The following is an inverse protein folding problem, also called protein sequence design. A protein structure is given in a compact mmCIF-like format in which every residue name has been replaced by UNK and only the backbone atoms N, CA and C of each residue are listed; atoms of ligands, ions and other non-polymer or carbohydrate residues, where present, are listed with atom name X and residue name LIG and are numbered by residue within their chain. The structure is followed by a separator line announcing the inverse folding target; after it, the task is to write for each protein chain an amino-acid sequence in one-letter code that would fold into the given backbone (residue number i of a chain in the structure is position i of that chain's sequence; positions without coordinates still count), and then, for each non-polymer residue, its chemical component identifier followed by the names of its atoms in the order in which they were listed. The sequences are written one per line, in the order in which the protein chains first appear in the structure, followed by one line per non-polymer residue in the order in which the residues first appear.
data_IF_320113828054
#
_entry.id   IF_320113828054
#
_cell.length_a   1.000
_cell.length_b   1.000
_cell.length_c   1.000
_cell.angle_alpha   90.00
_cell.angle_beta   90.00
_cell.angle_gamma   90.00
#
_symmetry.space_group_name_H-M   'P 1'
#
loop_
_entity.id
_entity.type
_entity.pdbx_description
1 polymer ?
#
# COMPACT_ATOMS: atom_id res chain seq x y z
N UNK A 1 -48.46 -15.76 3.67
CA UNK A 1 -47.14 -15.55 4.97
C UNK A 1 -46.81 -17.00 4.79
N UNK A 2 -46.01 -17.22 4.10
CA UNK A 2 -44.83 -18.14 4.11
C UNK A 2 -44.15 -18.33 5.53
N UNK A 3 -43.85 -19.00 6.38
CA UNK A 3 -42.78 -18.92 6.87
C UNK A 3 -41.38 -18.56 6.46
N UNK A 4 -40.25 -17.96 6.67
CA UNK A 4 -39.03 -17.80 6.59
C UNK A 4 -38.52 -19.32 6.53
N UNK A 5 -38.24 -20.21 5.66
CA UNK A 5 -36.85 -21.39 6.46
C UNK A 5 -35.74 -20.60 6.94
N UNK A 6 -35.53 -20.86 7.54
CA UNK A 6 -34.11 -20.63 8.09
C UNK A 6 -33.29 -21.18 7.10
N UNK A 7 -32.19 -20.41 6.39
CA UNK A 7 -31.46 -21.36 5.31
C UNK A 7 -30.52 -22.04 6.31
N UNK A 8 -29.83 -22.98 6.09
CA UNK A 8 -28.76 -24.13 6.88
C UNK A 8 -27.65 -23.44 6.82
N UNK A 9 -26.81 -22.69 7.82
CA UNK A 9 -25.36 -22.06 7.50
C UNK A 9 -24.66 -23.45 6.81
N UNK A 10 -24.27 -23.45 5.86
CA UNK A 10 -23.52 -24.56 5.57
C UNK A 10 -22.39 -23.67 4.49
N UNK A 11 -20.82 -24.47 4.29
CA UNK A 11 -20.30 -24.44 3.05
C UNK A 11 -19.10 -25.55 3.11
N UNK A 12 -18.40 -25.61 2.01
CA UNK A 12 -17.43 -27.22 1.66
C UNK A 12 -15.79 -26.15 1.71
N UNK A 13 -15.15 -26.83 2.59
CA UNK A 13 -13.96 -26.31 2.15
C UNK A 13 -12.40 -26.56 2.05
N UNK A 14 -12.05 -26.29 0.57
CA UNK A 14 -11.10 -26.84 0.43
C UNK A 14 -9.24 -26.45 0.85
N UNK A 15 -8.37 -27.36 1.52
CA UNK A 15 -7.43 -26.94 1.66
C UNK A 15 -6.10 -27.89 1.55
N UNK A 16 -5.20 -27.34 1.58
CA UNK A 16 -3.60 -28.05 1.15
C UNK A 16 -3.70 -29.07 2.29
N UNK A 17 -2.84 -30.31 2.06
CA UNK A 17 -2.62 -31.07 2.87
C UNK A 17 -1.67 -30.64 3.73
N UNK A 18 -0.74 -30.23 3.42
CA UNK A 18 0.14 -29.51 4.83
C UNK A 18 -0.83 -28.88 5.90
N UNK A 19 -2.01 -27.79 5.29
CA UNK A 19 -2.25 -27.36 6.52
C UNK A 19 -3.46 -28.26 6.87
N UNK A 20 -3.87 -29.27 6.48
CA UNK A 20 -4.84 -30.56 6.44
C UNK A 20 -4.14 -31.41 8.26
N UNK A 21 -3.16 -31.88 7.61
CA UNK A 21 -2.16 -32.52 8.30
C UNK A 21 -1.75 -31.19 9.44
N UNK A 22 -1.61 -30.50 9.90
CA UNK A 22 -0.99 -29.33 10.58
C UNK A 22 -1.91 -29.86 12.17
N UNK A 23 -3.03 -29.87 11.67
CA UNK A 23 -4.32 -30.08 12.54
C UNK A 23 -4.79 -28.92 12.79
N UNK A 24 -4.25 -27.55 12.43
CA UNK A 24 -4.82 -26.39 12.63
C UNK A 24 -6.46 -26.14 12.57
N UNK A 25 -6.71 -26.61 11.51
CA UNK A 25 -7.99 -26.49 10.91
C UNK A 25 -9.10 -27.27 11.74
N UNK A 26 -8.57 -28.44 12.14
CA UNK A 26 -9.27 -29.19 13.43
C UNK A 26 -9.41 -28.38 14.43
N UNK A 27 -8.79 -27.42 14.95
CA UNK A 27 -8.78 -26.41 16.24
C UNK A 27 -9.75 -25.32 16.12
N UNK A 28 -9.03 -24.70 14.61
CA UNK A 28 -10.27 -23.67 14.48
C UNK A 28 -11.45 -23.47 13.83
N UNK A 29 -11.97 -24.90 13.34
CA UNK A 29 -13.39 -24.71 12.53
C UNK A 29 -14.46 -25.06 13.53
N UNK A 30 -13.76 -26.08 14.91
CA UNK A 30 -14.64 -26.44 15.56
C UNK A 30 -15.26 -24.69 16.33
N UNK A 31 -14.41 -24.38 16.70
CA UNK A 31 -14.73 -22.96 17.45
C UNK A 31 -15.70 -22.23 16.87
N UNK A 32 -14.98 -21.88 15.63
CA UNK A 32 -15.78 -20.73 14.66
C UNK A 32 -17.40 -21.60 14.95
N UNK A 33 -17.77 -22.62 14.08
CA UNK A 33 -18.91 -23.73 14.32
C UNK A 33 -20.22 -23.00 15.51
N UNK A 34 -19.41 -23.23 16.91
CA UNK A 34 -19.75 -23.33 18.11
C UNK A 34 -20.43 -21.90 17.87
N UNK A 35 -19.77 -20.71 17.36
CA UNK A 35 -20.55 -19.26 18.20
C UNK A 35 -21.48 -19.33 16.66
N UNK A 36 -21.40 -19.61 15.68
CA UNK A 36 -21.99 -19.26 14.55
C UNK A 36 -23.24 -19.97 13.66
N UNK A 37 -23.34 -21.15 14.53
CA UNK A 37 -23.79 -22.64 14.12
C UNK A 37 -23.67 -22.74 12.82
N UNK A 38 -22.42 -22.12 12.15
CA UNK A 38 -22.53 -22.91 10.39
C UNK A 38 -21.47 -24.15 10.83
N UNK A 39 -21.91 -25.24 9.81
CA UNK A 39 -21.66 -26.84 9.31
C UNK A 39 -20.41 -25.92 8.19
N UNK A 40 -19.33 -26.44 8.42
CA UNK A 40 -18.47 -26.70 7.74
C UNK A 40 -18.12 -28.14 7.25
N UNK A 41 -17.91 -28.26 6.16
CA UNK A 41 -17.25 -29.91 5.74
C UNK A 41 -15.95 -29.36 4.94
N UNK A 42 -15.01 -30.46 5.52
CA UNK A 42 -13.79 -30.40 4.36
C UNK A 42 -14.21 -31.12 3.31
N UNK A 43 -13.69 -30.30 2.09
CA UNK A 43 -13.38 -31.01 0.67
C UNK A 43 -12.71 -31.68 0.80
N UNK A 44 -13.08 -32.97 -0.34
CA UNK A 44 -11.41 -33.98 -0.96
C UNK A 44 -10.64 -33.24 -1.29
N UNK A 45 -9.72 -33.80 -2.04
CA UNK A 45 -8.63 -33.05 -2.40
C UNK A 45 -8.93 -33.02 -3.92
N UNK A 46 -9.23 -32.09 -4.95
CA UNK A 46 -9.59 -31.87 -6.32
C UNK A 46 -10.89 -31.85 -6.37
N UNK A 47 -11.65 -32.01 -5.32
CA UNK A 47 -13.18 -31.33 -5.72
C UNK A 47 -13.16 -30.06 -5.32
N UNK A 48 -14.70 -29.28 -6.36
CA UNK A 48 -14.67 -27.81 -6.19
C UNK A 48 -15.34 -27.96 -4.69
N UNK A 49 -14.75 -26.79 -4.30
CA UNK A 49 -15.08 -26.19 -2.74
C UNK A 49 -15.83 -24.39 -2.94
N UNK A 50 -16.96 -24.92 -1.94
CA UNK A 50 -17.54 -22.92 -1.79
C UNK A 50 -16.32 -21.96 -1.38
N UNK A 51 -15.41 -22.76 -0.57
CA UNK A 51 -14.32 -21.74 0.35
C UNK A 51 -13.05 -22.28 -0.20
N UNK A 52 -11.71 -21.86 -0.03
CA UNK A 52 -10.58 -22.61 -0.13
C UNK A 52 -9.57 -22.09 0.48
N UNK A 53 -8.71 -23.09 1.30
CA UNK A 53 -7.39 -22.05 1.87
C UNK A 53 -5.77 -22.35 0.71
N UNK A 54 -5.14 -21.06 0.11
CA UNK A 54 -4.05 -21.50 -1.15
C UNK A 54 -3.79 -19.94 -0.99
N UNK A 55 -3.27 -19.67 -2.24
CA UNK A 55 -2.54 -18.56 -2.45
C UNK A 55 -3.36 -17.39 -2.75
N UNK A 56 -4.35 -17.15 -3.08
CA UNK A 56 -5.42 -16.42 -3.45
C UNK A 56 -6.02 -15.81 -1.95
N UNK A 57 -7.53 -14.81 -2.60
CA UNK A 57 -8.39 -14.16 -1.70
C UNK A 57 -7.43 -13.61 -0.30
N UNK A 58 -7.81 -13.72 0.80
CA UNK A 58 -7.39 -12.41 2.12
C UNK A 58 -6.70 -13.42 2.58
N UNK A 59 -5.39 -12.59 3.31
CA UNK A 59 -4.17 -12.90 3.81
C UNK A 59 -4.94 -13.45 5.70
N UNK A 60 -4.92 -15.10 5.91
CA UNK A 60 -5.29 -15.16 7.11
C UNK A 60 -4.63 -15.49 8.43
N UNK A 61 -3.39 -15.99 7.91
CA UNK A 61 -2.33 -16.56 9.68
C UNK A 61 -0.78 -16.92 8.36
N UNK A 62 0.07 -17.03 8.92
CA UNK A 62 1.39 -17.69 8.41
C UNK A 62 1.53 -18.57 9.80
N UNK A 63 2.71 -19.86 9.27
CA UNK A 63 2.93 -20.67 9.47
C UNK A 63 3.89 -22.28 8.64
N UNK A 64 4.35 -22.82 8.99
CA UNK A 64 5.11 -23.93 8.15
C UNK A 64 5.57 -23.26 6.81
N UNK A 65 6.21 -22.10 7.48
CA UNK A 65 7.55 -21.11 6.13
C UNK A 65 6.27 -20.54 5.04
N UNK A 66 5.14 -20.66 5.58
CA UNK A 66 4.14 -20.73 4.30
C UNK A 66 3.53 -19.00 5.02
N UNK A 67 2.62 -17.97 4.14
CA UNK A 67 1.49 -17.17 4.42
C UNK A 67 0.29 -17.79 3.67
N UNK A 68 -0.71 -18.27 4.47
CA UNK A 68 -1.97 -18.60 4.26
C UNK A 68 -3.10 -17.83 3.71
N UNK A 69 -3.72 -17.92 2.58
CA UNK A 69 -4.58 -16.87 2.02
C UNK A 69 -5.68 -17.89 2.05
N UNK A 70 -6.84 -17.17 2.24
CA UNK A 70 -8.40 -17.88 2.41
C UNK A 70 -9.44 -16.87 1.39
N UNK A 71 -9.82 -17.72 0.31
CA UNK A 71 -10.74 -17.45 -0.79
C UNK A 71 -11.86 -17.95 -0.39
N UNK A 72 -12.80 -17.15 0.47
CA UNK A 72 -14.39 -17.55 0.38
C UNK A 72 -15.67 -17.70 -0.84
N UNK A 73 -14.92 -17.07 -1.84
CA UNK A 73 -15.74 -17.36 -2.98
C UNK A 73 -16.86 -16.66 -3.12
N UNK A 74 -17.71 -16.57 -3.67
CA UNK A 74 -19.24 -16.16 -3.82
C UNK A 74 -20.61 -16.50 -2.69
N UNK A 75 -19.43 -17.50 -1.73
CA UNK A 75 -20.39 -18.26 -0.25
C UNK A 75 -20.69 -16.71 0.69
N UNK A 76 -21.94 -16.35 1.56
CA UNK A 76 -21.96 -15.92 2.26
C UNK A 76 -21.33 -15.98 3.75
N UNK A 77 -21.60 -17.30 4.61
CA UNK A 77 -21.45 -18.33 5.56
C UNK A 77 -19.86 -18.26 4.94
N UNK A 78 -19.28 -18.65 4.16
CA UNK A 78 -17.60 -18.35 3.96
C UNK A 78 -16.74 -17.12 4.46
N UNK A 79 -17.72 -16.06 3.80
CA UNK A 79 -17.34 -15.13 3.53
C UNK A 79 -17.51 -14.73 5.44
N UNK A 80 -18.47 -14.74 6.29
CA UNK A 80 -18.06 -14.42 7.75
C UNK A 80 -16.94 -15.35 8.24
N UNK A 81 -16.55 -16.60 7.62
CA UNK A 81 -15.60 -17.16 8.37
C UNK A 81 -14.44 -16.26 8.01
N UNK A 82 -14.00 -15.84 6.96
CA UNK A 82 -12.70 -14.91 6.54
C UNK A 82 -12.84 -13.67 7.68
N UNK A 83 -13.95 -12.65 7.69
CA UNK A 83 -14.18 -11.97 8.55
C UNK A 83 -13.69 -12.01 9.94
N UNK A 84 -14.52 -13.42 10.30
CA UNK A 84 -13.68 -14.22 11.43
C UNK A 84 -12.11 -14.44 11.74
N UNK A 85 -11.83 -14.85 10.51
CA UNK A 85 -10.24 -15.00 10.82
C UNK A 85 -9.47 -13.73 10.77
N UNK A 86 -9.90 -12.84 10.36
CA UNK A 86 -9.33 -11.21 10.58
C UNK A 86 -9.67 -10.57 11.71
N UNK A 87 -10.96 -11.00 13.01
CA UNK A 87 -11.02 -10.67 14.06
C UNK A 87 -10.22 -11.00 14.95
N UNK A 88 -10.63 -9.97 16.12
CA UNK A 88 -9.31 -10.27 17.43
C UNK A 88 -9.39 -11.78 17.97
N UNK A 89 -11.06 -12.55 17.95
CA UNK A 89 -11.09 -13.80 18.36
C UNK A 89 -10.54 -14.85 17.43
N UNK A 90 -10.64 -14.77 15.74
CA UNK A 90 -9.97 -15.74 15.06
C UNK A 90 -8.77 -15.66 15.48
N UNK A 91 -7.91 -13.95 15.31
CA UNK A 91 -7.08 -13.98 15.46
C UNK A 91 -6.11 -14.79 16.77
N UNK A 92 -6.65 -14.39 18.16
CA UNK A 92 -6.26 -15.41 19.27
C UNK A 92 -6.54 -16.78 19.13
N UNK A 93 -7.15 -16.60 18.44
CA UNK A 93 -7.67 -18.55 18.03
C UNK A 93 -6.39 -19.14 17.21
N UNK A 94 -6.62 -18.58 16.24
CA UNK A 94 -5.25 -19.29 15.50
C UNK A 94 -3.59 -19.05 16.46
N UNK A 95 -3.04 -18.00 17.26
CA UNK A 95 -2.14 -17.62 17.69
C UNK A 95 -2.15 -18.68 19.08
N UNK A 96 -3.56 -19.26 19.52
CA UNK A 96 -3.05 -19.92 20.38
C UNK A 96 -2.86 -21.15 20.80
N UNK A 97 -2.71 -22.10 19.16
CA UNK A 97 -3.10 -23.22 18.81
C UNK A 97 -1.40 -23.43 18.59
N UNK A 98 -0.94 -24.48 19.45
CA UNK A 98 -0.02 -25.36 19.84
C UNK A 98 -0.18 -26.70 19.30
N UNK A 99 1.59 -26.84 19.32
CA UNK A 99 1.74 -28.55 19.16
C UNK A 99 2.92 -28.57 19.70
N UNK A 100 2.82 -29.20 20.65
CA UNK A 100 4.32 -29.76 21.50
C UNK A 100 4.69 -28.64 22.58
N UNK A 101 3.85 -27.75 22.78
CA UNK A 101 4.21 -26.18 23.39
C UNK A 101 4.82 -25.33 22.43
N UNK A 102 5.06 -25.72 21.36
CA UNK A 102 5.29 -24.57 20.21
C UNK A 102 4.00 -23.86 19.44
N UNK A 103 4.00 -22.80 19.01
CA UNK A 103 3.26 -22.40 18.54
C UNK A 103 3.09 -22.36 16.54
N UNK A 104 3.31 -23.51 15.43
CA UNK A 104 3.61 -23.27 14.21
C UNK A 104 2.76 -22.09 13.51
N UNK A 105 1.97 -21.58 13.80
CA UNK A 105 1.08 -20.47 13.10
C UNK A 105 1.08 -19.22 13.67
N UNK A 106 1.24 -18.13 13.45
CA UNK A 106 0.67 -16.54 13.44
C UNK A 106 -0.58 -16.23 12.62
N UNK A 107 -1.13 -15.17 13.61
CA UNK A 107 -2.08 -14.39 12.95
C UNK A 107 -1.24 -12.67 12.94
N UNK A 108 -0.56 -12.56 13.44
CA UNK A 108 0.36 -11.47 12.57
C UNK A 108 1.35 -11.38 12.03
N UNK A 109 0.64 -11.27 10.79
CA UNK A 109 1.22 -11.45 9.73
C UNK A 109 1.82 -9.42 9.37
N UNK A 110 3.06 -9.44 10.00
CA UNK A 110 3.17 -8.10 9.54
C UNK A 110 3.51 -8.21 8.03
N UNK A 111 2.25 -8.02 6.96
CA UNK A 111 2.67 -7.66 6.01
C UNK A 111 3.72 -6.33 5.75
N UNK A 112 5.58 -6.62 6.18
CA UNK A 112 6.24 -6.00 5.83
C UNK A 112 5.76 -5.42 4.18
N UNK A 113 4.68 -4.41 3.93
CA UNK A 113 4.84 -3.79 2.95
C UNK A 113 6.41 -3.42 2.39
N UNK A 114 6.85 -4.77 0.75
CA UNK A 114 7.69 -4.06 0.62
C UNK A 114 7.02 -3.33 -0.70
N UNK A 115 7.15 -1.97 -0.24
CA UNK A 115 7.24 -1.16 -0.91
C UNK A 115 8.32 -1.13 -2.23
N UNK A 116 8.34 -1.59 -3.25
CA UNK A 116 9.51 -1.75 -4.18
C UNK A 116 9.55 -0.08 -3.83
N UNK A 117 10.84 0.09 -3.29
CA UNK A 117 11.15 1.75 -3.00
C UNK A 117 12.19 1.71 -4.53
N UNK A 118 11.78 2.73 -5.47
CA UNK A 118 11.60 2.76 -6.56
C UNK A 118 13.02 4.21 -6.51
N UNK A 119 14.48 3.12 -6.47
CA UNK A 119 15.87 4.17 -6.59
C UNK A 119 16.20 4.18 -7.87
N UNK A 120 16.21 6.24 -7.39
CA UNK A 120 16.83 6.69 -9.06
C UNK A 120 17.91 6.93 -8.65
N UNK A 121 19.06 6.43 -9.72
CA UNK A 121 20.55 6.04 -9.59
C UNK A 121 21.14 7.31 -10.25
N UNK A 122 20.57 8.36 -10.33
CA UNK A 122 20.92 10.01 -11.25
C UNK A 122 21.75 10.17 -10.14
N UNK A 123 22.55 11.02 -10.94
CA UNK A 123 23.67 12.07 -10.07
C UNK A 123 23.07 13.17 -9.00
N UNK A 124 22.90 12.79 -7.53
CA UNK A 124 22.76 13.63 -6.54
C UNK A 124 23.25 14.98 -6.60
N UNK A 125 24.69 15.25 -7.06
CA UNK A 125 25.20 17.09 -7.35
C UNK A 125 24.30 17.24 -8.36
N UNK A 126 24.55 16.47 -9.25
CA UNK A 126 23.38 17.13 -10.35
C UNK A 126 22.62 17.60 -10.39
N UNK A 127 21.77 16.67 -9.66
CA UNK A 127 20.35 16.86 -9.02
C UNK A 127 19.76 18.03 -8.15
N UNK A 128 20.70 18.47 -7.22
CA UNK A 128 20.92 19.61 -6.68
C UNK A 128 20.92 20.68 -7.37
N UNK A 129 21.98 20.58 -8.42
CA UNK A 129 22.91 21.70 -9.16
C UNK A 129 21.23 22.24 -9.69
N UNK A 130 20.66 21.43 -10.43
CA UNK A 130 19.79 21.57 -11.47
C UNK A 130 18.53 22.26 -10.87
N UNK A 131 17.97 21.26 -9.55
CA UNK A 131 16.67 22.12 -8.72
C UNK A 131 16.89 23.70 -7.79
N UNK A 132 18.42 23.81 -7.69
CA UNK A 132 18.44 24.98 -7.34
C UNK A 132 18.58 25.97 -8.40
N UNK A 133 19.29 26.01 -9.32
CA UNK A 133 18.87 26.36 -10.81
C UNK A 133 17.18 26.48 -11.29
N UNK A 134 16.33 25.70 -11.09
CA UNK A 134 15.70 25.67 -11.94
C UNK A 134 14.33 26.00 -11.39
N UNK A 135 14.21 25.47 -10.02
CA UNK A 135 13.08 25.44 -9.08
C UNK A 135 13.36 26.29 -7.62
N UNK A 136 14.49 26.64 -6.97
CA UNK A 136 15.67 27.12 -6.44
C UNK A 136 14.81 28.77 -6.14
N UNK A 137 13.99 29.58 -7.18
CA UNK A 137 13.23 30.23 -7.07
C UNK A 137 11.87 30.58 -6.69
N UNK A 138 11.31 29.22 -6.26
CA UNK A 138 10.15 29.20 -6.06
C UNK A 138 10.06 28.41 -4.79
N UNK A 139 10.64 27.46 -4.99
CA UNK A 139 11.00 25.96 -3.76
C UNK A 139 12.42 26.29 -3.33
N UNK A 140 12.29 26.15 -1.78
CA UNK A 140 13.24 26.00 -0.87
C UNK A 140 13.91 24.48 -1.16
N UNK A 141 14.63 24.16 -1.60
CA UNK A 141 15.39 23.17 -2.28
C UNK A 141 16.27 22.59 -1.52
N UNK A 142 17.28 23.23 -0.90
CA UNK A 142 18.13 22.65 0.10
C UNK A 142 18.63 23.97 1.19
N UNK A 143 19.06 23.86 2.10
CA UNK A 143 19.93 24.39 2.76
C UNK A 143 20.53 25.78 1.67
N UNK A 144 20.71 25.40 1.31
CA UNK A 144 21.68 26.24 0.38
C UNK A 144 20.70 27.75 -0.30
N UNK A 145 19.38 27.72 -0.50
CA UNK A 145 18.56 29.01 -0.67
C UNK A 145 16.84 28.64 0.09
N UNK A 146 17.84 28.25 1.57
CA UNK A 146 16.50 28.39 2.65
C UNK A 146 16.03 30.15 2.57
N UNK A 147 17.26 30.45 2.66
CA UNK A 147 15.89 31.95 3.16
C UNK A 147 15.92 32.77 1.80
N UNK A 148 15.99 32.46 0.08
CA UNK A 148 16.43 33.03 -1.46
C UNK A 148 15.46 32.40 -2.12
N UNK A 149 14.20 31.75 -1.25
CA UNK A 149 12.83 31.64 -2.12
C UNK A 149 11.48 32.47 -1.78
N UNK A 150 11.36 32.52 -2.49
CA UNK A 150 9.53 33.32 -2.54
C UNK A 150 8.79 32.73 -1.47
N UNK A 151 8.98 31.44 -0.72
CA UNK A 151 8.42 31.30 0.76
C UNK A 151 6.51 31.11 0.94
N UNK A 152 5.63 31.55 -0.44
CA UNK A 152 4.86 30.92 -1.30
C UNK A 152 4.80 29.86 -1.25
N UNK A 153 5.62 28.75 -1.83
CA UNK A 153 5.66 27.57 -2.11
C UNK A 153 6.26 26.38 -1.38
N UNK A 154 5.55 25.25 -1.24
CA UNK A 154 6.30 24.28 -0.29
C UNK A 154 7.32 24.02 -0.20
N UNK A 155 8.05 23.84 0.50
CA UNK A 155 10.00 23.57 0.27
C UNK A 155 9.87 22.09 -0.55
N UNK A 156 11.13 21.62 -0.86
CA UNK A 156 10.93 19.87 -1.20
C UNK A 156 10.73 19.12 -0.03
N UNK A 157 11.58 19.42 0.80
CA UNK A 157 11.02 18.77 2.25
C UNK A 157 9.74 18.90 2.96
N UNK A 158 9.07 19.78 2.50
CA UNK A 158 7.53 19.57 2.55
C UNK A 158 7.00 19.11 1.99
N UNK A 159 7.36 18.86 0.59
CA UNK A 159 6.51 18.04 -0.36
C UNK A 159 7.25 16.53 -0.07
N UNK A 160 8.12 16.14 0.52
CA UNK A 160 8.43 14.94 1.00
C UNK A 160 7.78 14.29 1.84
N UNK A 161 7.17 15.36 2.42
CA UNK A 161 6.00 14.73 3.53
C UNK A 161 4.92 13.56 2.79
N UNK A 162 4.15 14.27 1.40
CA UNK A 162 3.30 13.55 0.81
C UNK A 162 3.60 12.43 0.52
N UNK A 163 2.14 11.46 0.55
CA UNK A 163 2.58 10.25 -0.04
C UNK A 163 2.42 9.68 -1.48
N UNK A 164 2.06 10.66 -2.32
CA UNK A 164 2.60 10.67 -3.66
C UNK A 164 3.37 12.10 -4.44
N UNK A 165 4.25 12.05 -3.58
CA UNK A 165 5.28 12.89 -3.63
C UNK A 165 6.30 12.57 -5.02
N UNK A 166 6.69 10.96 -5.19
CA UNK A 166 6.88 10.54 -6.10
C UNK A 166 6.59 10.84 -7.81
N UNK A 167 5.37 11.22 -7.48
CA UNK A 167 4.55 11.20 -8.97
C UNK A 167 4.42 12.79 -9.04
N UNK A 168 4.30 13.61 -7.79
CA UNK A 168 4.22 15.41 -8.04
C UNK A 168 5.45 15.53 -8.86
N UNK A 169 7.09 15.05 -8.56
CA UNK A 169 8.24 15.05 -8.49
C UNK A 169 8.38 14.90 -10.48
N UNK A 170 7.92 13.75 -10.67
CA UNK A 170 8.15 12.81 -11.64
C UNK A 170 7.40 13.57 -13.20
N UNK A 171 6.16 14.42 -12.61
CA UNK A 171 5.41 14.92 -13.38
C UNK A 171 4.86 16.28 -12.99
N UNK A 172 6.17 16.63 -12.38
CA UNK A 172 6.00 18.32 -11.88
C UNK A 172 5.31 19.48 -13.52
N UNK A 173 6.27 19.04 -14.16
CA UNK A 173 6.14 19.87 -15.52
C UNK A 173 4.95 19.94 -16.53
N UNK A 174 4.11 18.54 -16.07
CA UNK A 174 2.44 18.58 -16.44
C UNK A 174 1.32 19.16 -15.28
N UNK A 175 1.69 19.23 -14.00
CA UNK A 175 1.12 19.69 -13.05
C UNK A 175 1.58 21.15 -12.55
N UNK A 176 -0.01 21.65 -12.32
CA UNK A 176 -0.11 23.25 -12.52
C UNK A 176 0.64 23.67 -11.44
N UNK A 177 1.46 24.76 -11.04
CA UNK A 177 1.26 25.99 -12.16
C UNK A 177 2.33 25.58 -13.26
N UNK A 178 3.17 24.22 -13.37
CA UNK A 178 4.74 24.45 -14.12
C UNK A 178 4.41 24.16 -15.49
N UNK A 179 3.39 23.76 -16.03
CA UNK A 179 3.07 23.59 -17.82
C UNK A 179 3.07 25.02 -18.57
N UNK A 180 2.93 26.24 -17.63
CA UNK A 180 3.10 27.24 -18.11
C UNK A 180 4.26 28.04 -18.94
N UNK A 181 5.43 27.64 -17.84
CA UNK A 181 6.95 27.42 -17.67
C UNK A 181 7.94 26.46 -17.86
N UNK A 182 7.46 25.21 -18.30
CA UNK A 182 8.32 24.39 -17.78
C UNK A 182 8.44 23.57 -19.29
N UNK A 183 9.48 23.21 -19.85
CA UNK A 183 9.57 22.64 -21.30
C UNK A 183 10.43 21.56 -21.08
N UNK A 184 10.19 19.98 -20.88
CA UNK A 184 10.98 18.60 -20.89
C UNK A 184 11.51 18.55 -22.45
N UNK A 185 12.74 18.18 -22.93
CA UNK A 185 13.43 17.96 -24.24
C UNK A 185 12.96 17.24 -24.14
N UNK A 186 12.29 17.10 -26.12
CA UNK A 186 11.74 15.30 -26.52
C UNK A 186 10.62 15.23 -26.25
N UNK A 187 9.64 15.42 -25.17
CA UNK A 187 8.56 15.12 -24.57
C UNK A 187 7.56 15.95 -23.82
N UNK A 188 7.64 17.33 -24.05
CA UNK A 188 6.67 18.56 -23.97
C UNK A 188 6.99 19.46 -25.68
N UNK A 189 5.97 19.74 -25.70
CA UNK A 189 5.09 20.57 -26.79
C UNK A 189 5.72 21.72 -26.73
N UNK A 190 5.68 22.70 -27.70
CA UNK A 190 6.47 23.84 -27.86
C UNK A 190 5.59 24.87 -26.92
N UNK A 191 5.74 25.88 -26.54
CA UNK A 191 4.35 27.03 -25.68
C UNK A 191 3.82 27.30 -26.99
N UNK A 192 2.47 27.20 -26.55
CA UNK A 192 1.78 28.28 -27.69
C UNK A 192 1.98 29.70 -27.96
N UNK A 193 2.86 30.35 -29.54
CA UNK A 193 3.13 31.61 -29.34
C UNK A 193 2.25 32.59 -29.74
N UNK A 194 0.50 32.29 -29.08
CA UNK A 194 -0.31 32.90 -28.44
C UNK A 194 -0.08 33.30 -26.74
N UNK A 195 0.21 32.12 -26.39
CA UNK A 195 0.52 32.20 -24.85
C UNK A 195 2.25 32.04 -23.95
N UNK A 196 2.98 32.79 -24.69
CA UNK A 196 4.15 32.45 -24.26
C UNK A 196 4.63 32.28 -22.77
N UNK A 197 5.93 32.05 -22.25
CA UNK A 197 5.81 31.43 -20.93
C UNK A 197 5.76 32.84 -19.44
N UNK A 198 5.55 32.75 -19.12
CA UNK A 198 4.84 34.75 -18.00
C UNK A 198 6.48 34.87 -17.42
N UNK A 199 7.36 33.69 -17.50
CA UNK A 199 8.29 34.14 -16.84
C UNK A 199 9.89 33.46 -17.51
N UNK A 200 10.82 33.59 -17.42
CA UNK A 200 11.90 32.68 -18.04
C UNK A 200 12.15 31.53 -17.75
N UNK A 201 11.36 30.70 -19.38
CA UNK A 201 11.44 29.18 -19.52
C UNK A 201 12.52 28.11 -18.35
N UNK A 202 12.14 27.62 -17.87
CA UNK A 202 12.54 26.15 -17.09
C UNK A 202 12.44 25.02 -18.23
N UNK A 203 13.27 24.74 -18.77
CA UNK A 203 14.18 24.13 -20.00
C UNK A 203 15.31 23.20 -19.42
N UNK A 204 15.02 21.31 -19.54
CA UNK A 204 15.21 20.34 -19.16
C UNK A 204 15.28 19.23 -19.73
N UNK A 205 15.97 18.02 -19.55
CA UNK A 205 16.13 16.91 -20.49
C UNK A 205 15.23 15.62 -19.48
N UNK A 206 15.19 15.10 -20.01
CA UNK A 206 14.96 13.73 -18.86
C UNK A 206 15.91 13.51 -18.25
N UNK A 207 17.47 13.55 -18.18
CA UNK A 207 18.48 13.06 -17.53
C UNK A 207 18.72 14.21 -16.18
N UNK A 208 17.83 15.52 -16.81
CA UNK A 208 18.10 16.19 -15.13
C UNK A 208 16.75 16.10 -14.50
N UNK A 209 15.77 15.69 -15.05
CA UNK A 209 14.79 15.18 -14.43
C UNK A 209 15.26 13.61 -13.27
N UNK A 210 15.91 12.55 -13.97
CA UNK A 210 16.42 11.69 -13.11
C UNK A 210 17.23 11.99 -12.17
N UNK A 211 18.03 12.82 -12.84
CA UNK A 211 19.26 13.74 -11.38
C UNK A 211 18.55 14.57 -9.93
N UNK A 212 17.45 14.96 -10.53
CA UNK A 212 16.98 15.56 -9.64
C UNK A 212 15.80 14.56 -8.78
N UNK A 213 15.11 13.58 -9.00
CA UNK A 213 14.69 12.17 -8.33
C UNK A 213 15.18 11.60 -7.84
N UNK A 214 16.43 11.53 -7.97
CA UNK A 214 17.63 10.85 -7.28
C UNK A 214 18.27 11.52 -6.13
N UNK A 215 18.10 13.21 -6.49
CA UNK A 215 18.47 14.40 -5.15
C UNK A 215 17.22 14.19 -4.53
N UNK A 216 15.98 14.37 -4.65
CA UNK A 216 15.06 14.50 -4.06
C UNK A 216 14.43 12.97 -3.23
N UNK A 217 14.80 12.08 -3.61
CA UNK A 217 14.60 10.81 -2.98
C UNK A 217 15.53 10.86 -1.83
N UNK A 218 16.34 11.44 -1.71
CA UNK A 218 17.42 11.52 -0.23
C UNK A 218 17.43 12.48 0.47
N UNK A 219 16.26 13.78 0.35
CA UNK A 219 16.04 14.47 1.16
C UNK A 219 14.79 14.07 2.41
N UNK A 220 15.60 14.53 3.43
CA UNK A 220 14.60 13.99 4.77
C UNK A 220 13.16 15.06 4.63
N UNK A 221 11.76 14.19 5.07
CA UNK A 221 10.74 14.65 5.25
C UNK A 221 10.60 16.03 5.97
N UNK A 222 10.47 17.24 5.87
CA UNK A 222 10.08 17.87 6.42
C UNK A 222 9.44 17.39 8.33
N UNK A 223 9.76 17.60 9.49
CA UNK A 223 8.90 18.11 10.59
C UNK A 223 7.71 19.05 10.61
N UNK A 224 7.05 18.41 10.27
CA UNK A 224 5.43 19.57 10.28
C UNK A 224 5.05 19.28 11.97
N UNK A 225 5.50 18.66 13.08
CA UNK A 225 4.70 18.57 14.07
C UNK A 225 3.60 17.36 14.15
N UNK A 226 3.20 17.59 15.42
CA UNK A 226 1.89 17.04 15.58
C UNK A 226 0.60 17.34 14.96
N UNK A 227 0.06 16.61 14.39
CA UNK A 227 -1.22 17.30 13.48
C UNK A 227 -2.25 18.04 14.78
N UNK A 228 -2.63 19.34 14.70
CA UNK A 228 -3.81 20.09 15.38
C UNK A 228 -4.48 19.20 15.41
N UNK A 229 -5.16 19.12 16.47
CA UNK A 229 -6.44 18.31 16.81
C UNK A 229 -7.41 19.23 17.04
N UNK A 230 -8.11 19.21 15.70
CA UNK A 230 -9.53 19.72 15.43
C UNK A 230 -10.43 19.65 16.07
N UNK A 231 -10.78 19.98 16.99
CA UNK A 231 -11.97 19.62 17.28
C UNK A 231 -13.51 19.04 16.48
N UNK A 232 -13.91 18.07 16.18
CA UNK A 232 -15.13 18.24 15.96
C UNK A 232 -16.26 18.13 16.79
N UNK A 233 -16.88 19.38 16.44
CA UNK A 233 -18.42 19.58 16.82
C UNK A 233 -19.51 19.50 15.72
#
# INVERSE_FOLDING_TARGET
MQPAQAQDKTFTLAAPDALLDSGLLKFILPRFSLKTQTRITLAEPGTPADAQFGDLGIIAFAGLDTVWKFDAGDDPDAQRFADWLRSDVGRNTVDSYQVDGVAPFNSEIKVEKVVVQITYDGDVLRGEEVSLSHCGRCHVVSDKNRMNSIGSTPSFAVLRTLRDWEDRFQAFYVLKPHPAFTQIEDVTEPFDPTRPSPIAAVEMTLDDLENIMAFVQGIAPADLGRPVQSMQD
#
